data_IF_646233922510
#
_entry.id   IF_646233922510
#
_cell.length_a   1.000
_cell.length_b   1.000
_cell.length_c   1.000
_cell.angle_alpha   90.00
_cell.angle_beta   90.00
_cell.angle_gamma   90.00
#
_symmetry.space_group_name_H-M   'P 1'
#
loop_
_entity.id
_entity.type
_entity.pdbx_description
1 polymer ?
#
# COMPACT_ATOMS: atom_id res chain seq x y z
N UNK A 1 -12.30 -9.85 23.91
CA UNK A 1 -13.13 -8.58 23.66
C UNK A 1 -11.82 -7.49 23.46
N UNK A 2 -11.47 -7.31 22.21
CA UNK A 2 -10.64 -6.26 22.68
C UNK A 2 -10.60 -4.76 22.95
N UNK A 3 -11.34 -4.53 23.23
CA UNK A 3 -12.30 -3.32 23.94
C UNK A 3 -12.54 -3.30 25.24
N UNK A 4 -12.46 -4.49 25.97
CA UNK A 4 -12.47 -4.50 27.15
C UNK A 4 -11.23 -5.57 27.76
N UNK A 5 -11.08 -4.56 29.09
CA UNK A 5 -10.04 -5.81 30.08
C UNK A 5 -10.40 -6.43 31.31
N UNK A 6 -10.27 -7.28 32.04
CA UNK A 6 -10.51 -7.67 32.93
C UNK A 6 -9.63 -6.60 34.30
N UNK A 7 -10.32 -5.96 35.46
CA UNK A 7 -9.39 -5.61 36.44
C UNK A 7 -9.19 -6.91 37.49
N UNK A 8 -8.80 -6.13 38.37
CA UNK A 8 -8.28 -6.91 39.68
C UNK A 8 -9.01 -7.66 40.27
N UNK A 9 -10.48 -7.35 40.13
CA UNK A 9 -11.86 -7.57 40.77
C UNK A 9 -12.23 -8.73 40.15
N UNK A 10 -11.91 -8.53 39.00
CA UNK A 10 -12.40 -9.58 37.53
C UNK A 10 -13.38 -8.83 37.28
N UNK A 11 -13.66 -7.90 36.92
CA UNK A 11 -14.99 -7.08 36.41
C UNK A 11 -14.66 -6.75 34.94
N UNK A 12 -15.59 -6.92 34.33
CA UNK A 12 -15.02 -6.43 32.53
C UNK A 12 -15.36 -4.68 32.61
N UNK A 13 -14.02 -4.08 32.56
CA UNK A 13 -13.78 -2.72 32.03
C UNK A 13 -13.51 -2.44 31.04
N UNK A 14 -14.17 -1.34 30.41
CA UNK A 14 -14.23 -0.84 28.87
C UNK A 14 -12.45 0.11 28.98
N UNK A 15 -11.87 -0.04 27.96
CA UNK A 15 -10.43 0.30 27.45
C UNK A 15 -10.60 1.67 26.78
N UNK A 16 -9.68 2.50 27.54
CA UNK A 16 -9.48 4.00 26.95
C UNK A 16 -8.30 3.95 27.06
N UNK A 17 -7.53 5.29 26.79
CA UNK A 17 -6.32 5.91 26.78
C UNK A 17 -5.61 5.72 28.44
N UNK A 18 -6.47 6.21 29.06
CA UNK A 18 -5.71 6.32 30.60
C UNK A 18 -6.12 5.16 31.14
N UNK A 19 -7.05 4.41 31.01
CA UNK A 19 -7.16 2.81 31.41
C UNK A 19 -7.23 2.02 31.00
N UNK A 20 -6.67 0.76 31.05
CA UNK A 20 -6.32 0.22 30.19
C UNK A 20 -5.57 -0.34 29.02
N UNK A 21 -5.12 1.15 27.93
CA UNK A 21 -4.74 1.01 27.44
C UNK A 21 -5.19 1.30 25.91
N UNK A 22 -5.51 1.71 25.14
CA UNK A 22 -5.80 1.41 23.69
C UNK A 22 -4.72 0.61 22.76
N UNK A 23 -5.68 -0.66 21.89
CA UNK A 23 -4.59 -1.33 21.17
C UNK A 23 -4.11 -0.62 20.10
N UNK A 24 -2.77 -0.71 19.16
CA UNK A 24 -2.12 -0.20 17.92
C UNK A 24 -3.17 -0.43 17.09
N UNK A 25 -3.18 0.89 16.37
CA UNK A 25 -4.27 0.89 15.19
C UNK A 25 -3.65 -0.11 14.10
N UNK A 26 -2.88 -0.70 14.16
CA UNK A 26 -2.39 -2.05 13.39
C UNK A 26 -3.06 -3.40 13.19
N UNK A 27 -3.80 -3.69 14.65
CA UNK A 27 -4.44 -4.12 15.37
C UNK A 27 -5.78 -4.14 15.89
N UNK A 28 -6.29 -2.84 15.99
CA UNK A 28 -7.19 -2.52 16.36
C UNK A 28 -8.85 -3.02 15.52
N UNK A 29 -9.76 -3.55 15.84
CA UNK A 29 -11.17 -3.89 14.82
C UNK A 29 -11.67 -2.79 14.75
N UNK A 30 -11.96 -2.14 14.18
CA UNK A 30 -12.53 -0.76 13.32
C UNK A 30 -13.45 -1.19 12.72
N UNK A 31 -14.12 -2.45 12.27
CA UNK A 31 -15.66 -2.91 11.79
C UNK A 31 -16.02 -3.94 12.37
N UNK A 32 -17.36 -3.42 12.76
CA UNK A 32 -17.97 -5.25 12.43
C UNK A 32 -18.53 -5.65 11.58
N UNK A 33 -18.23 -5.59 10.56
CA UNK A 33 -18.46 -6.35 9.49
C UNK A 33 -16.97 -7.12 8.68
N UNK A 34 -16.20 -6.42 9.20
CA UNK A 34 -14.75 -7.25 8.56
C UNK A 34 -13.60 -6.92 9.76
N UNK A 35 -13.33 -7.64 10.16
CA UNK A 35 -12.47 -8.06 11.14
C UNK A 35 -11.03 -7.49 11.08
N UNK A 36 -10.61 -7.49 9.67
CA UNK A 36 -9.43 -7.21 8.69
C UNK A 36 -8.91 -5.81 8.47
N UNK A 37 -9.96 -5.49 8.52
CA UNK A 37 -9.86 -3.86 7.79
C UNK A 37 -9.33 -3.50 9.52
N UNK A 38 -8.49 -2.11 8.80
CA UNK A 38 -7.80 -1.40 9.67
C UNK A 38 -7.91 0.00 9.15
N UNK A 39 -7.62 0.48 10.52
CA UNK A 39 -7.62 2.14 10.80
C UNK A 39 -6.13 2.85 10.86
N UNK A 40 -6.13 3.74 9.18
CA UNK A 40 -4.84 4.55 9.00
C UNK A 40 -4.88 6.12 8.73
N UNK A 41 -3.99 6.50 9.55
CA UNK A 41 -3.73 8.05 9.13
C UNK A 41 -2.55 8.08 8.22
N UNK A 42 -3.14 8.96 7.24
CA UNK A 42 -1.33 9.58 6.72
C UNK A 42 -1.79 10.74 6.64
N UNK A 43 -0.19 11.50 7.55
CA UNK A 43 -0.21 12.54 8.22
C UNK A 43 -1.62 13.27 8.97
N UNK A 44 -1.91 14.66 8.50
CA UNK A 44 -2.84 15.46 9.62
C UNK A 44 -4.43 14.91 9.01
N UNK A 45 -4.30 14.98 7.44
CA UNK A 45 -5.83 15.49 6.87
C UNK A 45 -6.31 14.26 6.31
N UNK A 46 -5.49 12.88 6.16
CA UNK A 46 -5.98 11.41 5.10
C UNK A 46 -6.32 10.63 6.80
N UNK A 47 -7.79 10.14 6.64
CA UNK A 47 -7.96 9.13 7.66
C UNK A 47 -8.93 8.16 6.80
N UNK A 48 -8.14 6.72 6.79
CA UNK A 48 -9.31 5.65 6.36
C UNK A 48 -9.28 4.56 7.20
N UNK A 49 -10.57 3.62 7.18
CA UNK A 49 -10.59 2.34 7.47
C UNK A 49 -11.06 1.73 6.50
N UNK A 50 -9.95 0.58 6.40
CA UNK A 50 -10.31 -0.59 5.37
C UNK A 50 -9.20 -1.18 4.90
N UNK A 51 -8.89 -0.55 3.41
CA UNK A 51 -8.00 -1.42 2.54
C UNK A 51 -7.68 0.00 1.31
N UNK A 52 -6.90 -0.87 1.13
CA UNK A 52 -6.00 0.20 0.32
C UNK A 52 -5.89 -0.52 -1.31
N UNK A 53 -6.28 -0.07 -2.26
CA UNK A 53 -6.06 -0.52 -3.83
C UNK A 53 -5.13 0.16 -4.40
N UNK A 54 -3.70 -0.95 -4.94
CA UNK A 54 -1.97 -0.51 -5.72
C UNK A 54 -2.69 -1.02 -7.41
N UNK A 55 -2.78 0.43 -8.03
CA UNK A 55 -3.93 0.10 -9.05
C UNK A 55 -2.33 0.17 -10.05
N UNK A 56 -2.08 -0.85 -11.11
CA UNK A 56 -0.94 -0.26 -12.59
C UNK A 56 -1.41 -0.12 -13.75
N UNK A 57 -1.12 0.78 -13.97
CA UNK A 57 -1.87 0.96 -15.62
C UNK A 57 -1.14 1.14 -17.13
N UNK A 58 -1.10 0.99 -18.41
CA UNK A 58 0.14 1.66 -19.32
C UNK A 58 -0.05 3.26 -19.52
N UNK A 59 1.26 3.58 -19.76
CA UNK A 59 1.19 4.91 -20.38
C UNK A 59 2.26 4.76 -21.41
N UNK A 60 1.59 4.73 -22.12
CA UNK A 60 2.32 5.23 -23.87
C UNK A 60 1.71 6.42 -24.70
N UNK A 61 2.23 7.01 -24.82
CA UNK A 61 2.12 8.76 -26.10
C UNK A 61 1.13 8.54 -26.79
N UNK A 62 -0.33 8.84 -27.53
CA UNK A 62 -0.64 8.12 -28.27
C UNK A 62 -1.48 7.11 -28.37
N UNK A 63 -1.54 6.16 -27.05
CA UNK A 63 -2.52 4.98 -26.69
C UNK A 63 -3.54 5.51 -25.29
N UNK A 64 -4.35 4.47 -25.62
CA UNK A 64 -5.03 5.01 -24.16
C UNK A 64 -4.44 4.15 -23.04
N UNK A 65 -4.58 4.29 -21.67
CA UNK A 65 -4.17 3.99 -20.75
C UNK A 65 -5.16 3.09 -20.48
N UNK A 66 -4.56 1.51 -19.75
CA UNK A 66 -5.07 0.34 -19.76
C UNK A 66 -4.80 -0.29 -18.34
N UNK A 67 -5.30 -0.28 -17.27
CA UNK A 67 -5.33 -0.85 -15.75
C UNK A 67 -4.79 -2.18 -16.38
N UNK A 68 -3.74 -2.70 -15.88
CA UNK A 68 -3.39 -4.09 -16.37
C UNK A 68 -3.05 -5.05 -14.72
N UNK A 69 -3.06 -4.26 -13.98
CA UNK A 69 -2.81 -4.82 -12.73
C UNK A 69 -3.52 -4.25 -11.45
N UNK A 70 -4.49 -4.38 -10.76
CA UNK A 70 -5.30 -4.20 -9.44
C UNK A 70 -4.66 -5.37 -8.36
N UNK A 71 -4.49 -4.76 -6.99
CA UNK A 71 -3.99 -5.38 -5.73
C UNK A 71 -4.58 -4.35 -4.52
N UNK A 72 -5.16 -5.52 -4.16
CA UNK A 72 -6.05 -5.33 -2.34
C UNK A 72 -5.01 -5.25 -1.77
N UNK A 73 -4.90 -4.48 -0.99
CA UNK A 73 -3.89 -5.10 0.67
C UNK A 73 -5.11 -4.41 1.76
N UNK A 74 -4.27 -4.08 2.94
CA UNK A 74 -5.02 -3.72 4.06
C UNK A 74 -4.10 -2.61 4.03
N UNK A 75 -4.98 -1.48 4.10
CA UNK A 75 -4.83 -0.11 4.61
C UNK A 75 -3.85 0.37 5.43
N UNK A 76 -3.00 -0.85 6.38
CA UNK A 76 -1.97 -0.58 7.01
C UNK A 76 -0.73 -0.89 6.23
N UNK A 77 -0.74 -1.76 5.14
CA UNK A 77 0.58 -2.10 4.67
C UNK A 77 1.00 -1.11 3.83
N UNK A 78 2.44 -0.82 4.02
CA UNK A 78 3.23 0.35 3.31
C UNK A 78 3.32 -0.45 1.50
N UNK A 79 2.85 1.45 0.82
CA UNK A 79 3.11 1.01 -0.56
C UNK A 79 3.94 0.53 -0.97
N UNK A 80 5.23 0.59 -0.69
CA UNK A 80 6.30 -0.28 -1.42
C UNK A 80 5.89 -2.07 -1.60
N UNK A 81 5.67 -2.51 -0.26
CA UNK A 81 5.30 -3.55 0.28
C UNK A 81 4.65 -4.57 -1.29
N UNK A 82 4.02 -4.65 -1.70
CA UNK A 82 3.13 -5.04 -2.62
C UNK A 82 3.25 -5.19 -4.02
N UNK A 83 4.49 -4.06 -4.06
CA UNK A 83 5.16 -4.12 -5.64
C UNK A 83 5.70 -5.80 -6.06
N UNK A 84 6.48 -6.29 -5.29
CA UNK A 84 7.23 -7.47 -5.76
C UNK A 84 5.96 -8.67 -6.19
N UNK A 85 4.52 -8.48 -5.30
CA UNK A 85 3.31 -8.99 -6.12
C UNK A 85 2.99 -8.86 -7.27
N UNK A 86 3.02 -7.34 -7.12
CA UNK A 86 2.81 -6.98 -9.11
C UNK A 86 3.14 -7.23 -10.02
N UNK A 87 4.73 -6.77 -9.61
CA UNK A 87 5.94 -7.26 -10.91
C UNK A 87 5.71 -9.12 -11.29
N UNK A 88 5.65 -9.47 -10.07
CA UNK A 88 5.24 -11.31 -10.09
C UNK A 88 3.81 -11.19 -11.42
N UNK A 89 2.91 -10.87 -11.19
CA UNK A 89 1.52 -10.69 -12.20
C UNK A 89 1.69 -10.26 -13.29
N UNK A 90 2.49 -8.60 -13.30
CA UNK A 90 3.06 -8.59 -14.56
C UNK A 90 3.74 -9.46 -15.36
N UNK A 91 4.98 -9.77 -14.96
CA UNK A 91 5.73 -10.51 -15.83
C UNK A 91 4.50 -12.19 -15.87
N UNK A 92 3.89 -13.27 -15.15
CA UNK A 92 3.51 -14.04 -15.69
C UNK A 92 2.59 -13.31 -16.45
N UNK A 93 1.70 -12.59 -17.17
CA UNK A 93 0.97 -11.79 -18.25
C UNK A 93 1.76 -11.20 -19.27
N UNK A 94 3.02 -11.52 -19.00
CA UNK A 94 4.29 -10.58 -20.16
C UNK A 94 3.97 -9.11 -20.67
N UNK A 95 3.62 -8.61 -19.56
CA UNK A 95 3.62 -7.18 -19.24
C UNK A 95 4.16 -6.30 -18.35
N UNK A 96 5.91 -7.24 -18.09
CA UNK A 96 6.81 -6.42 -17.65
C UNK A 96 7.17 -5.07 -18.61
N UNK A 97 7.12 -3.77 -17.74
CA UNK A 97 7.59 -2.84 -18.73
C UNK A 97 9.16 -2.61 -18.49
N UNK A 98 9.91 -1.85 -19.41
CA UNK A 98 11.20 -1.48 -19.18
C UNK A 98 11.32 -0.39 -18.23
N UNK A 99 10.41 0.81 -17.87
CA UNK A 99 10.39 1.45 -16.95
C UNK A 99 8.92 1.48 -16.22
N UNK A 100 9.11 1.60 -14.58
CA UNK A 100 7.80 1.85 -13.68
C UNK A 100 7.88 3.09 -13.00
N UNK A 101 7.09 4.08 -13.74
CA UNK A 101 7.13 4.80 -12.44
C UNK A 101 6.42 4.47 -11.79
N UNK A 102 6.38 5.22 -10.28
CA UNK A 102 5.99 5.24 -9.10
C UNK A 102 5.80 6.44 -8.10
N UNK A 103 4.70 6.62 -7.27
CA UNK A 103 4.65 7.65 -6.17
C UNK A 103 5.85 7.50 -5.51
N UNK A 104 5.66 8.58 -4.67
CA UNK A 104 6.53 8.45 -3.51
C UNK A 104 6.60 7.70 -2.71
N UNK A 105 5.31 7.24 -2.41
CA UNK A 105 5.02 6.11 -1.64
C UNK A 105 5.62 4.69 -1.66
N UNK A 106 5.96 4.46 -2.95
CA UNK A 106 6.76 3.18 -3.55
C UNK A 106 8.00 3.28 -3.56
N UNK A 107 8.64 4.20 -3.79
CA UNK A 107 9.64 4.77 -3.85
C UNK A 107 10.43 3.97 -2.43
N UNK A 108 11.37 2.98 -2.45
CA UNK A 108 11.91 2.54 -1.49
C UNK A 108 13.58 1.65 -2.17
N UNK A 109 14.68 1.86 -0.77
CA UNK A 109 15.71 1.61 -1.92
C UNK A 109 15.70 0.37 -2.87
N UNK A 110 15.07 -0.31 -1.02
CA UNK A 110 15.49 -2.40 -1.26
C UNK A 110 14.40 -2.29 -2.80
N UNK A 111 13.61 -1.87 -3.16
CA UNK A 111 12.24 -2.00 -4.21
C UNK A 111 13.09 -1.72 -5.71
N UNK A 112 13.75 -0.36 -5.33
CA UNK A 112 14.34 0.00 -6.53
C UNK A 112 15.78 -1.29 -7.02
N UNK A 113 16.49 -1.45 -6.23
CA UNK A 113 17.82 -2.33 -6.27
C UNK A 113 17.14 -3.58 -6.80
N UNK A 114 16.12 -4.24 -6.20
CA UNK A 114 15.73 -5.53 -6.70
C UNK A 114 14.95 -5.07 -8.24
N UNK A 115 14.00 -4.54 -8.39
CA UNK A 115 13.43 -4.37 -9.86
C UNK A 115 14.49 -4.34 -10.56
N UNK A 116 15.34 -3.82 -10.92
CA UNK A 116 17.19 -3.60 -11.63
C UNK A 116 17.46 -4.34 -11.49
N UNK A 117 17.61 -5.69 -10.28
CA UNK A 117 18.31 -6.74 -10.78
C UNK A 117 17.49 -8.04 -11.35
N UNK A 118 16.72 -8.39 -10.77
CA UNK A 118 15.68 -9.33 -10.82
C UNK A 118 15.00 -9.43 -12.13
N UNK A 119 14.53 -8.22 -12.31
CA UNK A 119 13.75 -7.70 -13.46
C UNK A 119 14.07 -7.22 -15.26
N UNK A 120 15.12 -6.04 -14.29
CA UNK A 120 15.86 -5.01 -15.54
C UNK A 120 15.04 -4.12 -15.91
N UNK A 121 13.90 -3.85 -14.73
CA UNK A 121 12.70 -2.46 -14.94
C UNK A 121 13.14 -1.38 -14.00
N UNK A 122 13.74 -0.55 -14.80
CA UNK A 122 13.66 1.48 -14.60
C UNK A 122 12.69 1.53 -13.77
N UNK A 123 13.15 1.95 -11.97
CA UNK A 123 11.74 2.56 -11.05
C UNK A 123 11.95 4.37 -11.41
N UNK A 124 10.87 4.87 -11.35
CA UNK A 124 11.35 6.45 -11.49
C UNK A 124 10.18 6.80 -10.69
N UNK A 125 10.59 8.04 -9.88
CA UNK A 125 9.79 8.47 -9.21
C UNK A 125 10.01 9.22 -7.93
N UNK A 126 8.77 10.47 -7.53
CA UNK A 126 9.55 11.41 -6.29
C UNK A 126 10.49 10.74 -5.04
N UNK A 127 11.17 11.39 -5.03
CA UNK A 127 11.88 10.96 -3.44
C UNK A 127 11.11 11.66 -2.32
N UNK A 128 10.48 11.03 -1.80
CA UNK A 128 10.26 11.44 -0.23
C UNK A 128 11.41 11.87 0.67
N UNK A 129 12.03 13.08 0.48
CA UNK A 129 12.80 13.34 1.09
C UNK A 129 12.53 14.21 2.66
N UNK A 130 11.09 14.35 2.79
CA UNK A 130 10.45 15.10 4.02
C UNK A 130 9.31 14.43 4.24
N UNK A 131 9.12 13.12 4.25
CA UNK A 131 8.02 12.23 4.82
C UNK A 131 6.35 13.12 4.15
N UNK A 132 6.23 14.20 2.82
CA UNK A 132 5.63 14.47 2.67
C UNK A 132 4.46 13.55 1.68
N UNK A 133 3.54 12.73 1.70
CA UNK A 133 2.55 12.09 1.31
C UNK A 133 1.33 12.58 0.04
N UNK A 134 1.60 11.80 -1.19
CA UNK A 134 0.73 12.12 -1.88
C UNK A 134 0.20 10.74 -2.21
N UNK A 135 -1.51 10.97 -2.07
CA UNK A 135 -2.40 9.63 -2.22
C UNK A 135 -1.72 8.47 -2.72
N UNK A 136 -1.25 7.29 -2.93
CA UNK A 136 -1.34 6.45 -3.70
C UNK A 136 -2.09 6.10 -4.30
N UNK A 137 -2.54 6.33 -5.81
CA UNK A 137 -2.90 6.21 -6.98
C UNK A 137 -2.20 6.07 -8.16
N UNK A 138 -1.76 4.92 -8.52
CA UNK A 138 -1.74 4.87 -10.04
C UNK A 138 0.44 4.80 -10.00
N UNK A 139 0.50 3.33 -10.41
CA UNK A 139 1.76 2.99 -10.68
C UNK A 139 1.21 2.59 -12.45
N UNK A 140 2.29 3.68 -12.92
CA UNK A 140 2.53 3.96 -14.22
C UNK A 140 3.98 3.17 -15.18
N UNK A 141 3.91 2.35 -16.30
CA UNK A 141 4.42 0.97 -16.67
C UNK A 141 4.25 1.46 -18.63
N UNK A 142 6.05 1.59 -18.59
CA UNK A 142 5.94 2.25 -19.98
C UNK A 142 6.02 0.71 -20.45
N UNK A 143 5.09 0.49 -21.59
CA UNK A 143 5.55 -0.75 -22.81
C UNK A 143 6.94 -1.03 -23.11
N UNK A 144 7.06 -1.96 -23.63
CA UNK A 144 8.63 -2.23 -24.35
C UNK A 144 8.21 -2.00 -25.89
N UNK A 145 8.83 -0.78 -26.11
CA UNK A 145 8.18 -0.67 -27.49
C UNK A 145 8.46 -1.82 -28.68
N UNK A 146 7.34 -2.01 -29.34
CA UNK A 146 6.97 -3.13 -30.65
C UNK A 146 7.03 -1.90 -31.89
N UNK A 147 7.99 -2.37 -32.63
CA UNK A 147 7.77 -2.02 -34.05
C UNK A 147 6.77 -2.10 -34.48
#
# INVERSE_FOLDING_TARGET
MQNFYRDAAGGLRRRTADDGGLPPSSTVIVSPYDTTARYVRHGHIIRWKGFAAHVTETCASGSVNVITVVVTTSAATNDAQPLPSIRTRLARRGLLPAEHLVDGGYTSLIHLERAQHEHQITVSGPQNVTGRFVPARLQWSRPVGGA
#
